data_IF_119106146155
#
_entry.id   IF_119106146155
#
_cell.length_a   1.000
_cell.length_b   1.000
_cell.length_c   1.000
_cell.angle_alpha   90.00
_cell.angle_beta   90.00
_cell.angle_gamma   90.00
#
_symmetry.space_group_name_H-M   'P 1'
#
loop_
_entity.id
_entity.type
_entity.pdbx_description
1 polymer ?
#
# COMPACT_ATOMS: atom_id res chain seq x y z
N UNK A 1 -2.99 -10.96 18.55
CA UNK A 1 -3.22 -10.41 17.16
C UNK A 1 -3.47 -9.09 17.05
N UNK A 2 -4.45 -8.35 17.97
CA UNK A 2 -4.56 -7.15 18.02
C UNK A 2 -3.81 -6.25 18.40
N UNK A 3 -2.67 -6.50 19.27
CA UNK A 3 -1.03 -6.05 19.74
C UNK A 3 -0.11 -5.70 18.65
N UNK A 4 -0.01 -6.39 17.68
CA UNK A 4 0.56 -6.37 16.58
C UNK A 4 -0.01 -5.12 15.57
N UNK A 5 -1.15 -5.21 15.30
CA UNK A 5 -1.94 -4.24 14.01
C UNK A 5 -1.61 -2.72 15.31
N UNK A 6 -2.18 -2.49 16.19
CA UNK A 6 -1.51 -1.34 16.74
C UNK A 6 -0.04 -1.05 16.77
N UNK A 7 0.66 -1.51 16.62
CA UNK A 7 2.20 -1.42 16.78
C UNK A 7 2.74 -1.01 15.46
N UNK A 8 1.72 -1.81 14.54
CA UNK A 8 2.25 -1.70 12.80
C UNK A 8 1.26 -0.32 12.29
N UNK A 9 0.57 0.26 13.11
CA UNK A 9 -0.57 1.94 12.98
C UNK A 9 1.11 2.92 13.64
N UNK A 10 1.52 2.54 14.74
CA UNK A 10 1.93 3.52 15.20
C UNK A 10 3.48 3.66 14.46
N UNK A 11 4.45 2.48 14.46
CA UNK A 11 5.51 2.11 12.95
C UNK A 11 5.06 3.04 12.23
N UNK A 12 4.33 2.96 11.29
CA UNK A 12 3.51 3.83 10.22
C UNK A 12 3.81 4.93 10.09
N UNK A 13 3.01 5.76 11.08
CA UNK A 13 3.09 7.34 11.72
C UNK A 13 4.39 7.95 12.17
N UNK A 14 5.25 6.98 13.02
CA UNK A 14 6.57 7.02 13.70
C UNK A 14 7.73 7.42 12.55
N UNK A 15 7.43 6.56 11.50
CA UNK A 15 8.35 6.56 9.93
C UNK A 15 7.98 7.55 9.28
N UNK A 16 6.82 8.06 9.38
CA UNK A 16 6.49 9.32 8.44
C UNK A 16 6.98 10.55 9.30
N UNK A 17 6.95 10.67 10.71
CA UNK A 17 7.56 11.76 11.46
C UNK A 17 8.66 12.01 11.32
N UNK A 18 9.25 10.98 11.15
CA UNK A 18 11.01 10.94 11.27
C UNK A 18 11.88 11.33 9.72
N UNK A 19 10.50 10.50 8.76
CA UNK A 19 11.36 11.03 6.86
C UNK A 19 10.97 12.11 6.73
N UNK A 20 10.23 13.08 7.52
CA UNK A 20 9.83 14.40 7.17
C UNK A 20 11.17 15.39 7.43
N UNK A 21 11.78 15.74 7.02
CA UNK A 21 12.79 16.75 7.34
C UNK A 21 12.38 18.30 6.66
N UNK A 22 11.66 18.56 6.21
CA UNK A 22 10.79 19.53 6.62
C UNK A 22 10.58 20.06 8.40
N UNK A 23 10.00 19.59 8.98
CA UNK A 23 9.10 19.66 10.02
C UNK A 23 10.15 18.58 11.26
N UNK A 24 10.65 18.94 12.50
CA UNK A 24 11.18 18.33 13.62
C UNK A 24 9.74 17.53 14.33
N UNK A 25 9.96 16.59 14.67
CA UNK A 25 8.41 16.15 15.47
C UNK A 25 8.92 16.13 16.76
N UNK A 26 8.32 16.62 18.37
CA UNK A 26 8.75 16.35 19.57
C UNK A 26 8.40 14.70 19.79
N UNK A 27 8.72 14.05 20.84
CA UNK A 27 7.55 12.50 21.18
C UNK A 27 6.40 13.14 21.45
N UNK A 28 5.70 14.48 21.58
CA UNK A 28 4.87 14.88 22.14
C UNK A 28 3.76 14.58 20.99
N UNK A 29 4.11 15.47 20.06
CA UNK A 29 3.64 15.31 18.38
C UNK A 29 3.49 14.46 18.11
N UNK A 30 4.68 13.67 17.62
CA UNK A 30 4.47 11.74 17.54
C UNK A 30 3.57 10.83 18.03
N UNK A 31 3.35 11.37 19.02
CA UNK A 31 2.33 10.27 20.09
C UNK A 31 0.65 10.83 20.09
N UNK A 32 0.62 12.29 19.86
CA UNK A 32 -0.47 13.10 18.74
C UNK A 32 -0.84 12.25 17.91
N UNK A 33 0.20 12.10 16.89
CA UNK A 33 -0.09 11.73 15.76
C UNK A 33 -0.73 10.43 15.57
N UNK A 34 -0.34 9.35 16.63
CA UNK A 34 -0.18 7.95 16.75
C UNK A 34 -1.82 7.88 17.11
N UNK A 35 -2.12 8.35 18.03
CA UNK A 35 -3.22 8.57 18.52
C UNK A 35 -4.53 8.79 17.56
N UNK A 36 -4.22 10.08 16.90
CA UNK A 36 -4.76 9.91 16.06
C UNK A 36 -5.11 8.97 14.65
N UNK A 37 -4.61 8.15 14.29
CA UNK A 37 -4.48 7.31 13.62
C UNK A 37 -5.09 5.67 14.19
N UNK A 38 -4.83 6.05 15.92
CA UNK A 38 -5.44 4.98 16.19
C UNK A 38 -6.94 4.95 16.32
N UNK A 39 -7.43 6.27 16.86
CA UNK A 39 -8.61 6.17 16.74
C UNK A 39 -9.22 5.99 15.78
N UNK A 40 -8.66 6.28 14.56
CA UNK A 40 -9.34 6.38 12.94
C UNK A 40 -9.58 5.09 13.07
N UNK A 41 -8.83 3.75 13.75
CA UNK A 41 -8.85 2.49 13.52
C UNK A 41 -9.49 1.95 14.75
N UNK A 42 -10.22 2.54 15.41
CA UNK A 42 -10.77 2.24 16.50
C UNK A 42 -9.93 1.21 17.90
N UNK A 43 -8.80 1.69 17.50
CA UNK A 43 -8.01 1.49 18.46
C UNK A 43 -7.64 1.72 19.93
N UNK A 44 -7.12 1.12 21.12
CA UNK A 44 -6.73 2.19 22.28
C UNK A 44 -5.64 2.95 22.01
N UNK A 45 -5.40 4.18 22.72
CA UNK A 45 -4.54 5.60 22.67
C UNK A 45 -3.51 5.32 23.42
N UNK A 46 -2.24 5.78 23.05
CA UNK A 46 -1.14 5.62 23.65
C UNK A 46 -0.88 7.17 24.73
N UNK A 47 -0.99 6.56 26.07
CA UNK A 47 -0.74 7.60 27.08
C UNK A 47 0.69 7.84 27.41
N UNK A 48 1.37 6.82 27.60
CA UNK A 48 3.18 6.93 27.97
C UNK A 48 3.55 7.49 26.63
N UNK A 49 4.55 8.63 26.82
CA UNK A 49 5.63 9.19 25.55
C UNK A 49 6.85 7.63 25.72
N UNK A 50 6.94 7.11 27.01
CA UNK A 50 7.88 5.86 27.06
C UNK A 50 7.49 5.16 26.10
N UNK A 51 6.35 4.51 25.62
CA UNK A 51 5.81 4.00 24.65
C UNK A 51 6.40 4.31 22.58
N UNK A 52 6.56 5.36 22.84
CA UNK A 52 6.59 6.10 21.39
C UNK A 52 8.15 5.63 21.51
N UNK A 53 8.86 6.31 22.34
CA UNK A 53 10.46 5.86 22.94
C UNK A 53 11.12 4.67 22.21
N UNK A 54 10.37 3.28 23.06
CA UNK A 54 10.36 2.50 22.54
C UNK A 54 10.16 1.91 21.56
N UNK A 55 9.13 2.42 20.40
CA UNK A 55 8.82 2.07 19.24
C UNK A 55 9.88 2.80 18.17
N UNK A 56 10.15 3.99 18.77
CA UNK A 56 11.82 4.26 17.60
C UNK A 56 12.49 3.75 18.00
N UNK A 57 12.90 3.32 18.85
CA UNK A 57 14.46 2.17 19.16
C UNK A 57 13.89 0.92 18.94
N UNK A 58 12.84 0.38 18.57
CA UNK A 58 12.73 -1.04 17.59
C UNK A 58 12.86 -1.01 16.49
N UNK A 59 12.21 0.30 15.90
CA UNK A 59 12.70 0.78 14.19
C UNK A 59 14.57 0.65 14.08
N UNK A 60 14.93 1.32 15.14
CA UNK A 60 16.05 1.54 15.04
C UNK A 60 16.80 0.11 14.99
N UNK A 61 16.57 -0.38 15.70
CA UNK A 61 17.13 -2.19 15.93
C UNK A 61 16.79 -3.01 15.26
N UNK A 62 15.54 -3.21 14.46
CA UNK A 62 14.48 -4.08 13.69
C UNK A 62 15.48 -3.48 11.96
N UNK A 63 15.68 -1.94 11.61
CA UNK A 63 15.49 -1.57 10.47
C UNK A 63 17.00 -1.30 10.45
N UNK A 64 17.96 -2.30 10.87
CA UNK A 64 19.54 -0.77 11.04
C UNK A 64 19.67 0.54 10.77
N UNK A 65 19.13 1.44 11.30
CA UNK A 65 18.99 2.73 10.79
C UNK A 65 19.08 3.73 12.05
N UNK A 66 19.85 4.82 11.70
CA UNK A 66 20.00 5.75 12.80
C UNK A 66 19.42 6.81 12.84
N UNK A 67 18.78 6.97 13.97
CA UNK A 67 18.08 7.85 13.85
C UNK A 67 18.54 9.30 14.90
N UNK A 68 18.53 10.47 14.93
CA UNK A 68 19.37 11.87 15.55
C UNK A 68 18.34 12.59 16.44
N UNK A 69 18.43 12.08 17.72
CA UNK A 69 17.53 12.58 18.82
C UNK A 69 18.50 14.17 19.22
N UNK A 70 17.56 15.06 18.87
CA UNK A 70 17.83 16.62 18.84
C UNK A 70 17.40 17.20 20.00
N UNK A 71 17.86 17.57 21.51
CA UNK A 71 17.13 18.09 22.35
C UNK A 71 17.52 19.56 22.29
N UNK A 72 16.02 20.26 22.64
CA UNK A 72 15.91 21.64 22.78
C UNK A 72 15.27 21.91 23.66
N UNK A 73 15.20 22.38 24.82
CA UNK A 73 15.12 22.78 26.28
C UNK A 73 14.55 21.22 27.00
N UNK A 74 13.46 21.29 27.18
CA UNK A 74 12.58 20.22 27.94
C UNK A 74 12.54 19.05 26.83
N UNK A 75 12.47 19.49 25.54
CA UNK A 75 11.81 18.45 24.58
C UNK A 75 12.46 17.84 23.80
N UNK A 76 12.14 16.63 23.18
CA UNK A 76 13.09 16.03 22.26
C UNK A 76 12.53 15.50 21.01
N UNK A 77 13.28 15.97 20.17
CA UNK A 77 13.13 16.28 18.72
C UNK A 77 13.62 14.67 18.28
N UNK A 78 13.14 14.14 17.08
CA UNK A 78 13.65 12.70 16.50
C UNK A 78 13.56 12.91 15.18
N UNK A 79 14.73 12.43 14.10
CA UNK A 79 14.27 12.45 12.57
C UNK A 79 15.65 11.22 12.20
N UNK A 80 15.22 10.65 11.10
CA UNK A 80 16.26 9.64 10.66
C UNK A 80 17.72 10.47 10.03
N UNK A 81 18.66 9.92 9.96
CA UNK A 81 20.14 10.06 9.81
C UNK A 81 19.91 10.81 8.28
N UNK A 82 19.72 9.69 7.58
CA UNK A 82 19.49 9.81 5.78
C UNK A 82 18.24 10.41 5.62
N UNK A 83 18.38 11.66 5.10
CA UNK A 83 18.05 12.45 4.20
C UNK A 83 17.04 11.37 2.98
N UNK A 84 16.02 11.18 3.32
CA UNK A 84 15.00 10.34 2.07
C UNK A 84 15.05 8.53 2.55
N UNK A 85 15.43 8.29 3.27
CA UNK A 85 15.20 7.28 4.59
C UNK A 85 13.75 7.10 4.77
N UNK A 86 13.19 6.42 4.52
CA UNK A 86 11.52 5.89 5.30
C UNK A 86 11.50 4.42 5.20
N UNK A 87 11.23 3.72 5.78
CA UNK A 87 10.58 1.98 5.93
C UNK A 87 9.69 1.81 4.90
N UNK A 88 8.97 2.68 5.42
CA UNK A 88 7.42 2.97 4.32
C UNK A 88 7.30 3.61 2.86
N UNK A 89 8.28 4.32 2.33
CA UNK A 89 8.86 4.85 1.39
C UNK A 89 8.63 4.14 0.15
N UNK A 90 7.60 4.58 -0.50
CA UNK A 90 7.10 3.64 -1.90
C UNK A 90 8.40 4.02 -2.74
N UNK A 91 8.95 3.62 -3.48
CA UNK A 91 9.70 3.97 -4.36
C UNK A 91 9.11 4.26 -5.81
N UNK A 92 8.24 4.28 -5.48
CA UNK A 92 7.09 5.00 -6.53
C UNK A 92 7.17 6.73 -6.04
N UNK A 93 6.69 7.98 -7.04
CA UNK A 93 6.19 8.51 -6.67
C UNK A 93 4.57 9.02 -6.93
N UNK A 94 4.28 10.31 -6.07
CA UNK A 94 2.75 9.90 -6.33
C UNK A 94 1.85 9.44 -7.42
N UNK A 95 2.49 10.07 -8.59
CA UNK A 95 2.25 10.08 -10.06
C UNK A 95 2.35 9.16 -10.70
N UNK A 96 3.56 8.11 -10.37
CA UNK A 96 3.39 6.66 -10.34
C UNK A 96 2.27 5.82 -9.49
N UNK A 97 1.87 5.70 -8.56
CA UNK A 97 1.16 5.49 -7.88
C UNK A 97 0.10 5.91 -8.28
N UNK A 98 -0.55 7.10 -9.01
CA UNK A 98 -1.90 6.92 -9.23
C UNK A 98 -1.66 6.51 -10.83
N UNK A 99 -1.13 6.28 -11.71
CA UNK A 99 -1.11 5.48 -13.01
C UNK A 99 -0.91 4.20 -12.75
N UNK A 100 0.16 3.64 -11.93
CA UNK A 100 -0.30 1.67 -10.99
C UNK A 100 -1.65 2.18 -10.78
N UNK A 101 -2.61 2.77 -9.76
CA UNK A 101 -3.79 2.54 -9.73
C UNK A 101 -4.59 2.51 -10.75
N UNK A 102 -4.58 3.66 -11.76
CA UNK A 102 -5.28 3.50 -13.04
C UNK A 102 -4.68 2.04 -13.94
N UNK A 103 -3.78 1.65 -13.87
CA UNK A 103 -3.35 0.45 -14.47
C UNK A 103 -4.05 -0.83 -13.64
N UNK A 104 -4.33 -1.26 -12.78
CA UNK A 104 -4.72 -2.10 -12.02
C UNK A 104 -6.27 -2.10 -11.85
N UNK A 105 -7.38 -0.70 -11.94
CA UNK A 105 -8.16 -1.01 -12.40
C UNK A 105 -8.65 -0.98 -13.87
N UNK A 106 -7.76 -0.81 -14.51
CA UNK A 106 -8.08 -1.25 -16.06
C UNK A 106 -7.63 -2.64 -15.98
N UNK A 107 -6.72 -3.46 -15.14
CA UNK A 107 -6.89 -4.94 -15.37
C UNK A 107 -7.76 -5.62 -14.33
N UNK A 108 -7.97 -5.06 -13.54
CA UNK A 108 -9.71 -5.71 -12.91
C UNK A 108 -10.85 -5.92 -13.77
N UNK A 109 -10.91 -5.23 -14.77
CA UNK A 109 -11.92 -5.74 -15.43
C UNK A 109 -11.93 -7.21 -16.35
N UNK A 110 -10.69 -7.63 -16.39
CA UNK A 110 -10.12 -9.03 -16.62
C UNK A 110 -10.60 -9.94 -15.54
N UNK A 111 -10.83 -9.68 -14.53
CA UNK A 111 -10.77 -10.64 -13.21
C UNK A 111 -12.32 -11.18 -13.88
N UNK A 112 -11.93 -12.53 -13.15
CA UNK A 112 -13.34 -13.77 -13.71
C UNK A 112 -12.74 -14.56 -14.87
N UNK A 113 -11.84 -13.95 -15.88
CA UNK A 113 -11.18 -14.88 -16.64
C UNK A 113 -9.77 -15.89 -16.02
N UNK A 114 -10.33 -17.04 -17.01
CA UNK A 114 -9.36 -18.24 -15.99
C UNK A 114 -8.10 -17.79 -15.99
N UNK A 115 -7.38 -16.98 -17.23
CA UNK A 115 -5.55 -16.69 -17.01
C UNK A 115 -5.59 -15.29 -16.28
N UNK A 116 -6.76 -14.73 -15.82
CA UNK A 116 -6.47 -13.40 -15.00
C UNK A 116 -6.97 -13.14 -13.72
N UNK A 117 -6.52 -14.73 -13.01
CA UNK A 117 -6.62 -14.75 -11.87
C UNK A 117 -5.70 -14.33 -10.74
N UNK A 118 -4.68 -14.33 -11.52
CA UNK A 118 -4.01 -13.55 -10.97
C UNK A 118 -3.74 -11.88 -10.46
N UNK A 119 -3.94 -11.83 -11.31
CA UNK A 119 -4.93 -10.32 -11.12
C UNK A 119 -5.43 -9.83 -9.67
N UNK A 120 -6.14 -10.24 -9.42
CA UNK A 120 -6.57 -10.40 -7.46
C UNK A 120 -5.43 -10.67 -7.10
N UNK A 121 -4.08 -11.44 -6.47
CA UNK A 121 -3.46 -11.95 -5.62
C UNK A 121 -2.38 -10.62 -5.88
N UNK A 122 -2.49 -10.14 -7.32
CA UNK A 122 -1.88 -8.66 -7.28
C UNK A 122 -2.32 -7.57 -6.73
N UNK A 123 -3.34 -7.32 -7.25
CA UNK A 123 -4.21 -6.06 -6.26
C UNK A 123 -3.76 -6.66 -4.69
N UNK A 124 -4.17 -7.67 -4.07
CA UNK A 124 -4.26 -7.65 -2.75
C UNK A 124 -2.93 -7.24 -2.41
N UNK A 125 -1.51 -7.76 -3.20
CA UNK A 125 0.13 -7.48 -2.61
C UNK A 125 0.09 -6.01 -2.55
N UNK A 126 -0.34 -5.53 -4.09
CA UNK A 126 -0.15 -3.96 -4.11
C UNK A 126 -0.86 -3.49 -2.77
N UNK A 127 -2.07 -3.57 -2.43
CA UNK A 127 -2.91 -3.20 -1.42
C UNK A 127 -1.78 -3.19 -0.35
N UNK A 128 -1.39 -4.67 0.26
CA UNK A 128 -0.72 -4.48 1.54
C UNK A 128 0.90 -3.84 1.40
N UNK A 129 1.11 -3.89 0.19
CA UNK A 129 3.20 -3.69 -0.07
C UNK A 129 2.54 -1.90 0.38
N UNK A 130 1.99 -1.28 -0.56
CA UNK A 130 2.54 -0.10 -1.08
C UNK A 130 1.34 0.87 -0.53
N UNK A 131 0.30 0.21 0.88
CA UNK A 131 -0.31 0.83 1.54
C UNK A 131 -1.72 1.46 0.69
N UNK A 132 -1.52 1.46 -0.62
CA UNK A 132 -2.82 2.01 -1.79
C UNK A 132 -4.10 2.07 -1.38
N UNK A 133 -4.78 2.58 -0.88
CA UNK A 133 -6.43 2.06 -0.65
C UNK A 133 -6.97 2.60 -2.35
N UNK A 134 -6.82 1.52 -3.04
CA UNK A 134 -7.35 1.41 -4.49
C UNK A 134 -8.50 1.20 -4.36
N UNK A 135 -9.54 2.03 -4.20
CA UNK A 135 -10.89 2.22 -4.39
C UNK A 135 -11.29 1.28 -5.89
N UNK A 136 -12.08 0.25 -5.11
CA UNK A 136 -12.95 -1.01 -5.76
C UNK A 136 -13.93 -0.03 -6.20
N UNK A 137 -14.00 1.18 -5.68
CA UNK A 137 -15.44 1.46 -6.47
C UNK A 137 -15.60 1.78 -7.86
N UNK A 138 -16.10 0.94 -8.43
CA UNK A 138 -16.78 0.93 -9.97
C UNK A 138 -16.73 1.78 -10.36
N UNK A 139 -16.50 2.91 -11.00
CA UNK A 139 -17.04 4.18 -11.20
C UNK A 139 -17.60 4.13 -12.70
N UNK A 140 -16.90 3.11 -13.09
CA UNK A 140 -17.76 2.46 -14.89
C UNK A 140 -17.96 1.49 -14.64
N UNK A 141 -19.53 0.63 -14.46
CA UNK A 141 -19.83 -0.59 -15.01
C UNK A 141 -20.10 -0.95 -15.77
N UNK A 142 -19.25 -2.21 -16.61
CA UNK A 142 -19.50 -2.81 -17.62
C UNK A 142 -20.60 -3.56 -17.47
N UNK A 143 -21.59 -3.80 -18.25
CA UNK A 143 -22.76 -4.43 -18.32
C UNK A 143 -21.92 -6.05 -18.58
N UNK A 144 -21.83 -6.84 -17.77
CA UNK A 144 -21.32 -7.98 -17.94
C UNK A 144 -22.29 -8.72 -18.48
N UNK A 145 -21.98 -9.38 -19.86
CA UNK A 145 -22.93 -10.41 -20.24
C UNK A 145 -22.83 -12.01 -19.51
N UNK A 146 -23.54 -12.29 -18.92
CA UNK A 146 -23.57 -13.67 -17.94
C UNK A 146 -23.97 -14.60 -18.73
N UNK A 147 -24.49 -14.40 -19.98
CA UNK A 147 -24.86 -15.60 -20.69
C UNK A 147 -24.10 -15.28 -22.16
N UNK A 148 -22.74 -14.48 -21.87
CA UNK A 148 -21.98 -14.41 -23.07
C UNK A 148 -21.52 -16.01 -23.39
N UNK A 149 -21.81 -16.47 -24.53
CA UNK A 149 -20.90 -17.73 -24.82
C UNK A 149 -19.36 -17.63 -25.15
N UNK A 150 -18.69 -18.73 -24.77
CA UNK A 150 -17.46 -18.35 -25.93
C UNK A 150 -16.66 -17.53 -24.95
N UNK A 151 -16.50 -17.31 -23.85
CA UNK A 151 -15.54 -17.08 -22.84
C UNK A 151 -14.33 -18.05 -22.41
N UNK A 152 -14.56 -19.16 -22.90
CA UNK A 152 -13.41 -19.73 -23.07
C UNK A 152 -12.59 -19.95 -24.10
N UNK A 153 -12.95 -19.38 -25.30
CA UNK A 153 -12.06 -19.28 -26.20
C UNK A 153 -11.04 -18.17 -26.02
N UNK A 154 -11.38 -16.64 -25.10
CA UNK A 154 -10.69 -15.80 -24.89
C UNK A 154 -8.96 -15.93 -24.68
N UNK A 155 -9.03 -17.03 -24.19
CA UNK A 155 -7.86 -17.42 -23.63
C UNK A 155 -6.63 -17.91 -24.78
N UNK A 156 -7.18 -19.06 -25.12
CA UNK A 156 -6.47 -19.08 -26.40
C UNK A 156 -5.87 -18.35 -27.53
N UNK A 157 -6.92 -17.55 -27.32
CA UNK A 157 -7.09 -16.39 -28.42
C UNK A 157 -5.91 -15.21 -27.89
N UNK A 158 -5.88 -15.00 -26.83
CA UNK A 158 -4.82 -14.11 -25.92
C UNK A 158 -3.64 -14.98 -26.42
N UNK A 159 -3.48 -15.73 -26.05
CA UNK A 159 -1.88 -16.58 -25.86
C UNK A 159 -1.47 -16.36 -27.17
N UNK A 160 -2.16 -16.72 -28.33
CA UNK A 160 -1.29 -17.15 -29.75
C UNK A 160 -1.27 -15.46 -30.07
N UNK A 161 -2.23 -14.55 -29.85
CA UNK A 161 -1.51 -12.97 -29.97
C UNK A 161 -0.40 -12.94 -29.51
N UNK A 162 -0.40 -13.07 -27.92
CA UNK A 162 1.46 -12.41 -27.81
C UNK A 162 2.51 -12.60 -28.19
N UNK A 163 2.12 -14.68 -28.70
CA UNK A 163 2.83 -15.44 -28.80
C UNK A 163 3.07 -15.62 -30.62
N UNK A 164 2.14 -14.76 -31.25
CA UNK A 164 2.28 -14.62 -32.36
C UNK A 164 2.29 -15.44 -33.38
N UNK A 165 1.69 -16.51 -32.68
CA UNK A 165 0.90 -17.50 -33.24
C UNK A 165 -0.44 -17.48 -34.42
N UNK A 166 -0.44 -18.35 -34.91
CA UNK A 166 -1.30 -18.14 -36.36
C UNK A 166 -2.99 -19.43 -35.71
N UNK A 167 -3.54 -18.96 -35.95
CA UNK A 167 -5.00 -19.29 -35.23
C UNK A 167 -5.70 -19.83 -36.90
N UNK A 168 -6.72 -21.09 -36.64
CA UNK A 168 -7.45 -21.62 -37.31
C UNK A 168 -8.87 -21.24 -36.67
N UNK A 169 -9.77 -20.12 -37.01
CA UNK A 169 -10.97 -20.33 -36.32
C UNK A 169 -11.99 -20.88 -37.21
N UNK A 170 -13.45 -21.87 -36.72
CA UNK A 170 -14.31 -21.95 -37.12
C UNK A 170 -15.19 -21.38 -36.89
N UNK A 171 -15.56 -20.50 -37.68
CA UNK A 171 -17.27 -19.80 -37.53
C UNK A 171 -18.51 -19.97 -37.68
N UNK A 172 -19.15 -20.40 -36.90
CA UNK A 172 -20.70 -20.39 -37.90
C UNK A 172 -21.73 -19.25 -37.13
N UNK A 173 -22.24 -18.73 -38.01
CA UNK A 173 -23.21 -17.52 -38.44
C UNK A 173 -24.59 -18.13 -37.92
N UNK A 174 -25.03 -17.72 -36.96
CA UNK A 174 -26.44 -18.03 -36.35
C UNK A 174 -27.51 -17.55 -37.58
#
# INVERSE_FOLDING_TARGET
>A
MAASKNALIREMVIDRCLSDFKHLYSTREIMELCNEALREEGAPEVTAMNTIRTDIDGICNRWKVNVVEIKRGRNRYYRYEDEGFSIYKSPLTEEELTQLSHTLMVLNRFQGLPQFEWVSELNARFKSTLMMNVSTNQVIGFEENIDAKGKEHIAPLFDAIVHKQPLALVYQRF
#
